data_IF_384429962298
#
_entry.id   IF_384429962298
#
_cell.length_a   1.000
_cell.length_b   1.000
_cell.length_c   1.000
_cell.angle_alpha   90.00
_cell.angle_beta   90.00
_cell.angle_gamma   90.00
#
_symmetry.space_group_name_H-M   'P 1'
#
loop_
_entity.id
_entity.type
_entity.pdbx_description
1 polymer ?
#
# COMPACT_ATOMS: atom_id res chain seq x y z
N UNK A 1 -7.90 -4.90 5.06
CA UNK A 1 -8.01 -3.66 4.85
C UNK A 1 -7.07 -3.66 4.60
N UNK A 2 -6.06 -2.66 3.26
CA UNK A 2 -4.90 -2.44 2.90
C UNK A 2 -3.97 -1.23 2.68
N UNK A 3 -3.63 -0.82 4.14
CA UNK A 3 -2.83 0.34 4.12
C UNK A 3 -1.18 0.20 3.42
N UNK A 4 -1.01 1.00 2.63
CA UNK A 4 0.14 1.42 1.90
C UNK A 4 0.96 2.85 2.46
N UNK A 5 2.18 2.36 2.62
CA UNK A 5 2.57 3.74 3.01
C UNK A 5 3.71 4.02 2.17
N UNK A 6 3.87 5.84 1.69
CA UNK A 6 4.92 6.34 1.26
C UNK A 6 5.51 7.48 2.20
N UNK A 7 6.55 8.01 1.55
CA UNK A 7 8.01 7.93 2.50
C UNK A 7 8.48 9.37 2.48
N UNK A 8 9.49 9.71 3.40
CA UNK A 8 10.09 11.04 3.39
C UNK A 8 10.56 11.18 4.69
N UNK A 9 9.55 11.35 5.44
CA UNK A 9 9.77 11.91 6.97
C UNK A 9 8.90 11.05 8.28
N UNK A 10 8.22 9.66 7.63
CA UNK A 10 8.11 8.31 8.32
C UNK A 10 6.66 9.20 9.07
N UNK A 11 5.45 9.81 8.09
CA UNK A 11 4.04 9.93 8.79
C UNK A 11 3.26 8.96 8.16
N UNK A 12 2.66 7.96 9.58
CA UNK A 12 1.52 7.00 8.64
C UNK A 12 0.55 7.11 7.49
N UNK A 13 0.07 7.49 6.81
CA UNK A 13 -0.49 7.00 5.95
C UNK A 13 -2.07 6.07 6.24
N UNK A 14 -2.45 6.13 6.43
CA UNK A 14 -4.13 5.07 6.84
C UNK A 14 -4.87 5.14 5.35
N UNK A 15 -4.58 4.96 4.33
CA UNK A 15 -5.27 3.87 3.25
C UNK A 15 -5.41 3.13 3.30
N UNK A 16 -7.20 3.15 2.97
CA UNK A 16 -8.45 2.10 3.22
C UNK A 16 -8.76 1.29 2.11
N UNK A 17 -7.91 0.65 1.69
CA UNK A 17 -8.49 -0.43 0.44
C UNK A 17 -9.71 -1.35 0.81
N UNK A 18 -9.97 -2.17 -0.12
CA UNK A 18 -10.57 -3.35 -0.10
C UNK A 18 -12.28 -3.59 0.74
N UNK A 19 -12.21 -2.61 1.82
CA UNK A 19 -13.57 -2.52 2.60
C UNK A 19 -13.37 -3.52 3.45
N UNK A 20 -12.31 -4.56 3.28
CA UNK A 20 -12.76 -6.04 4.18
C UNK A 20 -13.15 -7.31 3.25
N UNK A 21 -12.97 -6.99 2.07
CA UNK A 21 -12.69 -8.39 1.48
C UNK A 21 -11.80 -9.01 1.28
N UNK A 22 -11.65 -10.48 1.97
CA UNK A 22 -10.77 -11.03 1.82
C UNK A 22 -9.88 -11.14 -0.24
N UNK A 23 -8.44 -11.58 -0.54
CA UNK A 23 -8.25 -11.68 -1.44
C UNK A 23 -6.93 -11.42 -1.91
N UNK A 24 -6.46 -11.27 -2.71
CA UNK A 24 -4.97 -11.15 -3.42
C UNK A 24 -5.09 -9.52 -4.46
N UNK A 25 -4.61 -9.05 -3.51
CA UNK A 25 -4.05 -7.76 -4.35
C UNK A 25 -2.84 -6.91 -4.53
N UNK A 26 -2.62 -6.17 -6.01
CA UNK A 26 -1.95 -5.06 -6.27
C UNK A 26 -2.20 -3.84 -5.59
N UNK A 27 -1.02 -3.53 -5.05
CA UNK A 27 -1.09 -1.70 -4.51
C UNK A 27 -0.07 -0.88 -5.02
N UNK A 28 -0.77 0.16 -5.85
CA UNK A 28 0.17 1.07 -6.30
C UNK A 28 0.20 2.50 -5.76
N UNK A 29 1.19 2.84 -5.74
CA UNK A 29 1.48 3.93 -4.85
C UNK A 29 2.03 4.86 -5.96
N UNK A 30 1.42 6.14 -6.07
CA UNK A 30 1.83 7.24 -7.56
C UNK A 30 2.04 8.76 -6.56
N UNK A 31 2.70 9.32 -6.07
CA UNK A 31 3.20 10.63 -5.70
C UNK A 31 4.25 11.41 -6.87
N UNK A 32 3.81 12.65 -7.42
CA UNK A 32 4.51 13.37 -8.09
C UNK A 32 5.58 13.83 -7.81
N UNK A 33 6.76 13.84 -8.86
CA UNK A 33 7.86 13.71 -8.57
C UNK A 33 8.62 12.20 -8.59
N UNK A 34 8.04 11.50 -8.29
CA UNK A 34 8.52 9.74 -7.99
C UNK A 34 7.85 8.99 -8.93
N UNK A 35 8.28 7.93 -9.11
CA UNK A 35 8.54 6.76 -9.20
C UNK A 35 7.18 6.06 -8.82
N UNK A 36 6.26 5.19 -9.50
CA UNK A 36 5.42 4.81 -9.31
C UNK A 36 5.69 3.00 -8.64
N UNK A 37 5.47 3.07 -7.16
CA UNK A 37 5.53 2.06 -6.24
C UNK A 37 4.49 1.18 -6.82
N UNK A 38 4.98 -0.16 -7.14
CA UNK A 38 3.74 -1.31 -6.68
C UNK A 38 3.99 -2.79 -6.55
N UNK A 39 3.21 -3.19 -5.75
CA UNK A 39 3.66 -3.99 -5.06
C UNK A 39 2.45 -5.22 -5.44
N UNK A 40 2.22 -6.59 -5.68
CA UNK A 40 1.17 -7.60 -5.96
C UNK A 40 1.74 -8.72 -5.45
N UNK A 41 0.58 -9.30 -5.19
CA UNK A 41 0.52 -10.64 -4.34
C UNK A 41 0.14 -10.24 -2.85
N UNK A 42 -0.42 -9.15 -2.34
CA UNK A 42 -0.86 -8.97 -0.91
C UNK A 42 -2.33 -9.75 -0.78
N UNK A 43 -1.69 -10.42 -0.02
CA UNK A 43 -2.95 -11.46 0.80
C UNK A 43 -3.41 -10.50 1.77
N UNK A 44 -4.72 -10.22 1.51
CA UNK A 44 -5.99 -9.64 3.01
C UNK A 44 -6.71 -11.61 3.24
N UNK A 45 -6.47 -12.06 4.34
CA UNK A 45 -7.14 -12.97 4.70
C UNK A 45 -7.96 -12.54 5.70
N UNK A 46 -9.53 -13.02 5.66
CA UNK A 46 -10.48 -13.11 5.98
C UNK A 46 -10.45 -13.58 7.77
N UNK A 47 -10.11 -12.91 9.12
CA UNK A 47 -9.95 -13.05 9.95
C UNK A 47 -11.57 -13.55 10.71
N UNK A 48 -11.60 -13.88 12.68
CA UNK A 48 -12.36 -14.45 12.64
C UNK A 48 -13.34 -13.21 13.25
N UNK A 49 -13.13 -12.20 13.23
CA UNK A 49 -14.08 -10.90 13.92
C UNK A 49 -13.78 -10.04 12.30
N UNK A 50 -12.61 -9.70 11.84
CA UNK A 50 -12.74 -8.86 10.76
C UNK A 50 -11.01 -9.31 9.66
N UNK A 51 -11.14 -8.71 8.84
CA UNK A 51 -10.44 -9.23 7.72
C UNK A 51 -8.98 -8.57 8.17
N UNK A 52 -7.45 -9.57 8.23
CA UNK A 52 -6.35 -8.95 8.70
C UNK A 52 -6.13 -7.67 8.21
N UNK A 53 -5.11 -6.47 8.80
CA UNK A 53 -4.80 -5.71 7.58
C UNK A 53 -3.23 -5.66 6.92
N UNK A 54 -3.30 -5.15 6.01
CA UNK A 54 -1.85 -5.38 5.81
C UNK A 54 -1.01 -4.41 5.87
N UNK A 55 0.16 -4.65 6.14
CA UNK A 55 1.22 -3.19 6.55
C UNK A 55 1.95 -3.43 5.79
N UNK A 56 2.37 -2.57 4.76
CA UNK A 56 3.18 -2.34 3.54
C UNK A 56 4.14 -0.85 3.18
N UNK A 57 5.55 -1.50 3.58
CA UNK A 57 6.10 -0.35 3.36
C UNK A 57 6.88 -0.04 1.73
N UNK A 58 6.37 1.13 1.07
CA UNK A 58 6.77 1.37 0.25
C UNK A 58 7.92 2.52 0.36
N UNK A 59 9.00 2.55 -0.73
CA UNK A 59 10.31 2.86 -0.76
C UNK A 59 10.01 3.27 -2.35
N UNK A 60 9.81 4.81 -2.09
CA UNK A 60 9.84 5.80 -3.70
C UNK A 60 11.06 6.28 -4.25
N UNK A 61 11.06 6.25 -5.51
CA UNK A 61 12.29 6.67 -5.91
C UNK A 61 11.88 7.95 -6.78
N UNK A 62 12.85 8.88 -6.78
CA UNK A 62 12.22 9.89 -7.27
C UNK A 62 12.65 9.66 -8.89
N UNK A 63 11.37 10.33 -9.40
CA UNK A 63 11.53 10.04 -11.14
C UNK A 63 12.83 10.99 -11.73
N UNK A 64 13.61 10.40 -12.16
CA UNK A 64 15.37 10.62 -12.76
C UNK A 64 14.98 11.38 -13.83
N UNK A 65 13.47 12.17 -13.96
CA UNK A 65 13.74 12.97 -15.16
C UNK A 65 13.68 14.84 -14.30
N UNK A 66 15.12 15.05 -14.50
CA UNK A 66 15.53 16.47 -14.01
C UNK A 66 15.29 17.66 -15.41
#
# INVERSE_FOLDING_TARGET
MIVAEANGEGETISLQGALGRPGTYEVTITKDGFEPWVRSGIEVAEGECNVQTARLTAELQPTSDG
#
